data_IF_675048553042
#
_entry.id   IF_675048553042
#
_cell.length_a   1.000
_cell.length_b   1.000
_cell.length_c   1.000
_cell.angle_alpha   90.00
_cell.angle_beta   90.00
_cell.angle_gamma   90.00
#
_symmetry.space_group_name_H-M   'P 1'
#
loop_
_entity.id
_entity.type
_entity.pdbx_description
1 polymer ?
#
# COMPACT_ATOMS: atom_id res chain seq x y z
N UNK A 1 5.36 -12.60 -23.80
CA UNK A 1 4.94 -12.79 -22.62
C UNK A 1 4.09 -14.03 -22.11
N UNK A 2 3.48 -14.36 -23.76
CA UNK A 2 2.84 -16.24 -23.09
C UNK A 2 3.72 -17.41 -22.75
N UNK A 3 4.69 -17.83 -23.27
CA UNK A 3 5.49 -18.46 -22.57
C UNK A 3 5.69 -18.83 -21.21
N UNK A 4 6.08 -18.02 -20.43
CA UNK A 4 5.78 -17.59 -19.00
C UNK A 4 4.69 -18.02 -18.36
N UNK A 5 3.97 -17.63 -19.06
CA UNK A 5 2.13 -18.10 -18.19
C UNK A 5 1.85 -19.20 -18.84
N UNK A 6 2.13 -19.47 -19.84
CA UNK A 6 1.99 -21.03 -20.20
C UNK A 6 2.48 -22.16 -19.58
N UNK A 7 3.76 -22.06 -18.73
CA UNK A 7 4.99 -22.60 -18.08
C UNK A 7 4.26 -22.59 -16.60
N UNK A 8 3.67 -21.43 -16.35
CA UNK A 8 3.35 -21.31 -15.15
C UNK A 8 1.69 -22.01 -15.13
N UNK A 9 1.06 -21.93 -15.79
CA UNK A 9 0.16 -22.49 -15.57
C UNK A 9 0.24 -24.18 -15.65
N UNK A 10 1.14 -24.82 -16.60
CA UNK A 10 1.83 -26.39 -16.30
C UNK A 10 2.15 -26.87 -15.07
N UNK A 11 3.13 -25.85 -14.65
CA UNK A 11 3.12 -26.19 -12.94
C UNK A 11 1.92 -25.83 -12.03
N UNK A 12 1.65 -24.92 -11.77
CA UNK A 12 0.18 -24.85 -11.12
C UNK A 12 -0.87 -26.30 -11.38
N UNK A 13 -0.76 -26.30 -12.28
CA UNK A 13 -1.37 -27.70 -12.75
C UNK A 13 -0.80 -29.06 -12.57
N UNK A 14 -0.17 -29.07 -11.59
CA UNK A 14 0.87 -30.69 -11.46
C UNK A 14 0.93 -31.15 -12.50
N UNK A 15 1.14 -31.16 -13.94
CA UNK A 15 1.62 -31.41 -15.14
C UNK A 15 3.26 -32.20 -14.82
N UNK A 16 3.63 -32.93 -14.04
CA UNK A 16 4.24 -33.43 -14.42
C UNK A 16 5.22 -33.62 -12.86
N UNK A 17 4.66 -32.94 -12.27
CA UNK A 17 4.65 -32.62 -10.28
C UNK A 17 3.50 -32.89 -9.27
N UNK A 18 3.99 -33.50 -8.14
CA UNK A 18 3.25 -33.28 -7.19
C UNK A 18 2.91 -31.67 -6.42
N UNK A 19 2.03 -31.21 -6.44
CA UNK A 19 1.80 -29.96 -6.06
C UNK A 19 1.18 -30.11 -4.43
N UNK A 20 1.43 -31.13 -3.75
CA UNK A 20 0.68 -30.97 -2.59
C UNK A 20 1.74 -31.20 -1.06
N UNK A 21 0.84 -30.03 -0.32
CA UNK A 21 1.60 -29.04 0.30
C UNK A 21 2.38 -27.58 0.20
N UNK A 22 2.35 -27.51 -1.29
CA UNK A 22 2.80 -26.20 -1.78
C UNK A 22 1.68 -24.93 -1.80
N UNK A 23 2.40 -23.73 -0.78
CA UNK A 23 1.17 -22.96 -1.00
C UNK A 23 1.85 -21.42 -2.01
N UNK A 24 1.08 -21.22 -2.82
CA UNK A 24 1.50 -20.57 -3.90
C UNK A 24 0.95 -18.68 -3.33
N UNK A 25 1.41 -17.55 -3.41
CA UNK A 25 0.69 -16.41 -2.89
C UNK A 25 1.47 -15.59 -4.03
N UNK A 26 0.89 -14.51 -4.92
CA UNK A 26 1.37 -13.69 -6.02
C UNK A 26 0.70 -11.95 -5.39
N UNK A 27 1.42 -10.96 -5.77
CA UNK A 27 0.97 -10.07 -5.69
C UNK A 27 1.04 -8.91 -6.87
N UNK A 28 -0.22 -8.34 -7.25
CA UNK A 28 0.21 -7.21 -8.08
C UNK A 28 -0.91 -6.00 -7.82
N UNK A 29 -0.03 -5.00 -8.33
CA UNK A 29 -0.92 -3.71 -8.41
C UNK A 29 -1.92 -3.47 -9.74
N UNK A 30 -2.01 -4.33 -10.29
CA UNK A 30 -3.26 -4.28 -12.03
C UNK A 30 -3.72 -5.92 -11.81
N UNK A 31 -4.76 -5.48 -11.57
CA UNK A 31 -5.07 -7.56 -10.95
C UNK A 31 -6.24 -7.51 -12.21
N UNK A 32 -6.46 -6.52 -13.03
CA UNK A 32 -6.82 -6.76 -14.30
C UNK A 32 -6.13 -7.25 -15.43
N UNK A 33 -5.27 -6.93 -15.54
CA UNK A 33 -4.00 -7.58 -16.28
C UNK A 33 -3.65 -9.20 -16.06
N UNK A 34 -4.07 -9.49 -14.86
CA UNK A 34 -4.26 -10.92 -14.55
C UNK A 34 -4.63 -11.99 -15.58
N UNK A 35 -4.17 -12.64 -16.48
CA UNK A 35 -4.46 -13.70 -17.61
C UNK A 35 -6.01 -13.95 -16.56
N UNK A 36 -6.41 -14.70 -17.28
CA UNK A 36 -8.13 -15.02 -16.44
C UNK A 36 -7.81 -16.48 -16.68
N UNK A 37 -6.87 -17.14 -17.01
CA UNK A 37 -6.61 -18.45 -17.05
C UNK A 37 -5.82 -18.81 -15.43
N UNK A 38 -5.37 -17.87 -15.00
CA UNK A 38 -4.33 -17.93 -13.91
C UNK A 38 -5.32 -18.03 -12.45
N UNK A 39 -6.51 -17.16 -12.97
CA UNK A 39 -7.42 -17.02 -12.09
C UNK A 39 -8.86 -18.46 -11.92
N UNK A 40 -8.58 -19.45 -12.53
CA UNK A 40 -9.69 -20.35 -12.45
C UNK A 40 -9.69 -21.02 -10.99
N UNK A 41 -10.37 -21.91 -10.78
CA UNK A 41 -10.08 -22.92 -8.95
C UNK A 41 -8.97 -24.04 -9.02
N UNK A 42 -8.15 -23.72 -8.02
CA UNK A 42 -7.42 -24.44 -7.92
C UNK A 42 -5.75 -24.29 -8.71
N UNK A 43 -5.76 -22.65 -9.00
CA UNK A 43 -4.84 -21.52 -9.30
C UNK A 43 -5.16 -20.82 -8.52
N UNK A 44 -4.34 -19.41 -8.94
CA UNK A 44 -5.23 -18.32 -7.84
C UNK A 44 -6.38 -17.98 -7.47
N UNK A 45 -7.33 -18.70 -7.38
CA UNK A 45 -8.68 -18.60 -6.95
C UNK A 45 -9.23 -17.97 -6.27
N UNK A 46 -8.12 -17.60 -5.36
CA UNK A 46 -8.67 -16.03 -4.08
C UNK A 46 -7.78 -14.87 -4.47
N UNK A 47 -8.60 -13.70 -4.51
CA UNK A 47 -8.17 -12.53 -3.97
C UNK A 47 -8.14 -11.98 -3.02
N UNK A 48 -7.26 -11.17 -2.22
CA UNK A 48 -7.46 -10.04 -1.22
C UNK A 48 -7.27 -8.37 -1.61
N UNK A 49 -7.80 -8.20 -1.86
CA UNK A 49 -7.75 -7.00 -1.89
C UNK A 49 -7.23 -6.04 -0.32
N UNK A 50 -5.96 -5.66 -0.78
CA UNK A 50 -4.93 -4.43 -0.03
C UNK A 50 -5.34 -3.04 0.06
N UNK A 51 -6.23 -2.80 0.69
CA UNK A 51 -6.23 -1.10 0.54
C UNK A 51 -5.65 -0.51 1.36
N UNK A 52 -5.72 0.59 1.27
CA UNK A 52 -4.84 1.99 2.25
C UNK A 52 -5.22 1.77 3.50
N UNK A 53 -4.29 2.01 4.47
CA UNK A 53 -4.80 1.85 5.77
C UNK A 53 -5.89 2.62 6.64
N UNK A 54 -6.63 2.64 7.33
CA UNK A 54 -7.66 2.96 7.92
C UNK A 54 -6.89 3.99 9.10
N UNK A 55 -7.79 4.75 10.21
CA UNK A 55 -7.49 5.32 11.20
C UNK A 55 -6.60 5.22 11.94
N UNK A 56 -6.80 3.51 12.53
CA UNK A 56 -6.36 3.07 13.65
C UNK A 56 -5.12 2.56 12.85
N UNK A 57 -5.01 1.73 11.54
CA UNK A 57 -3.83 1.47 11.15
C UNK A 57 -2.54 2.09 10.40
N UNK A 58 -3.02 3.32 10.32
CA UNK A 58 -2.39 4.25 10.23
C UNK A 58 -1.66 4.83 11.14
N UNK A 59 -2.00 4.86 12.20
CA UNK A 59 -1.27 5.12 13.76
C UNK A 59 -0.39 4.03 14.26
N UNK A 60 -0.89 2.74 14.10
CA UNK A 60 0.21 1.96 14.16
C UNK A 60 1.34 1.76 13.39
N UNK A 61 1.01 1.87 12.18
CA UNK A 61 2.21 2.44 11.07
C UNK A 61 3.03 3.26 11.57
N UNK A 62 2.40 4.48 12.04
CA UNK A 62 3.52 5.72 12.30
C UNK A 62 4.23 5.07 13.54
N UNK A 63 3.59 4.72 14.78
CA UNK A 63 3.89 3.78 15.54
C UNK A 63 5.35 3.18 15.54
N UNK A 64 5.03 2.21 14.55
CA UNK A 64 6.00 1.12 14.45
C UNK A 64 7.48 1.97 13.44
N UNK A 65 7.16 2.95 12.72
CA UNK A 65 8.34 3.50 12.66
C UNK A 65 8.88 4.59 13.16
N UNK A 66 8.39 4.86 14.11
CA UNK A 66 8.73 6.14 14.99
C UNK A 66 9.56 5.62 16.06
N UNK A 67 9.20 3.95 16.52
CA UNK A 67 9.43 3.44 17.96
C UNK A 67 11.68 3.00 18.00
N UNK A 68 11.69 3.11 16.75
CA UNK A 68 12.94 3.50 16.45
C UNK A 68 13.99 4.79 16.57
N UNK A 69 13.49 5.77 15.94
CA UNK A 69 13.99 6.77 15.45
C UNK A 69 13.92 7.82 17.26
N UNK A 70 14.96 9.06 17.06
CA UNK A 70 15.16 9.77 18.18
C UNK A 70 13.77 11.14 18.29
N UNK A 71 12.29 10.86 18.37
CA UNK A 71 11.29 11.46 18.30
C UNK A 71 11.09 12.32 19.89
N UNK A 72 10.27 13.65 19.41
CA UNK A 72 10.13 14.59 21.01
C UNK A 72 8.57 15.04 20.54
N UNK A 73 7.82 15.02 21.60
CA UNK A 73 6.54 15.81 21.60
C UNK A 73 5.23 15.38 20.29
N UNK A 74 5.80 14.29 19.61
CA UNK A 74 4.70 13.43 18.33
C UNK A 74 3.56 13.22 18.40
N UNK A 75 2.44 14.23 18.27
CA UNK A 75 0.93 13.84 18.60
C UNK A 75 0.79 12.95 16.93
N UNK A 76 0.86 11.97 17.33
CA UNK A 76 0.25 10.39 16.25
C UNK A 76 -1.53 10.94 16.26
N UNK A 77 -2.19 11.48 16.93
CA UNK A 77 -3.61 11.76 16.42
C UNK A 77 -3.53 12.68 15.65
N UNK A 78 -3.16 13.85 15.55
CA UNK A 78 -2.75 14.83 14.94
C UNK A 78 -2.49 14.28 13.07
N UNK A 79 -1.55 13.88 13.47
CA UNK A 79 -0.66 13.02 12.28
C UNK A 79 -1.55 12.30 11.72
N UNK A 80 -2.31 11.26 11.58
CA UNK A 80 -3.66 10.08 11.67
C UNK A 80 -4.16 11.04 10.87
N UNK A 81 -4.94 12.10 11.67
CA UNK A 81 -5.90 13.00 10.89
C UNK A 81 -5.45 14.12 9.57
N UNK A 82 -4.47 13.93 9.25
CA UNK A 82 -3.37 14.73 8.01
C UNK A 82 -2.66 14.00 7.24
N UNK A 83 -2.70 12.32 7.43
CA UNK A 83 -2.50 11.83 6.45
C UNK A 83 -3.80 10.74 6.21
N UNK A 84 -4.91 11.01 5.64
CA UNK A 84 -5.45 10.37 5.32
C UNK A 84 -5.72 10.04 3.57
N UNK A 85 -6.08 8.60 3.38
CA UNK A 85 -5.29 8.03 1.57
C UNK A 85 -3.71 7.99 1.50
N UNK A 86 -3.06 8.53 2.64
CA UNK A 86 -2.15 7.63 2.66
C UNK A 86 -1.43 6.23 2.31
N UNK A 87 -0.85 6.01 1.86
CA UNK A 87 -0.67 3.77 1.60
C UNK A 87 0.72 3.57 3.22
N UNK A 88 0.92 2.79 3.05
CA UNK A 88 2.20 2.18 3.95
C UNK A 88 3.65 2.90 4.08
N UNK A 89 3.59 2.88 2.49
CA UNK A 89 4.86 3.54 2.29
C UNK A 89 4.59 5.25 2.13
N UNK A 90 3.97 6.03 2.16
CA UNK A 90 3.67 7.17 2.12
C UNK A 90 4.27 7.44 3.66
N UNK A 91 3.40 6.75 4.44
CA UNK A 91 3.28 6.89 6.23
C UNK A 91 4.81 6.69 6.42
N UNK A 92 5.69 5.82 6.13
CA UNK A 92 7.33 5.21 6.28
C UNK A 92 8.31 6.84 5.66
N UNK A 93 7.69 6.94 4.20
CA UNK A 93 8.57 8.08 3.46
C UNK A 93 8.38 9.44 4.50
N UNK A 94 6.87 10.04 5.09
CA UNK A 94 6.59 10.67 5.96
C UNK A 94 7.38 10.87 6.76
N UNK A 95 8.00 9.68 7.75
CA UNK A 95 8.39 9.59 8.94
C UNK A 95 10.22 9.48 8.54
N UNK A 96 10.30 9.04 7.33
CA UNK A 96 11.77 9.45 6.84
C UNK A 96 12.30 10.80 6.62
N UNK A 97 11.19 11.52 5.65
CA UNK A 97 11.82 12.75 5.49
C UNK A 97 11.36 13.68 6.81
N UNK A 98 11.10 13.53 7.56
CA UNK A 98 11.07 13.97 8.90
C UNK A 98 12.28 13.65 9.97
N UNK A 99 12.88 13.03 9.55
CA UNK A 99 14.11 12.28 9.89
C UNK A 99 15.00 13.35 9.10
N UNK A 100 15.01 13.19 8.03
CA UNK A 100 15.95 13.70 7.17
C UNK A 100 16.10 15.55 7.65
N UNK A 101 14.91 16.14 7.95
CA UNK A 101 14.81 17.68 8.31
C UNK A 101 15.54 17.64 9.78
N UNK A 102 15.34 16.85 10.28
CA UNK A 102 16.30 16.66 11.82
C UNK A 102 17.19 16.64 11.47
N UNK A 103 17.83 16.16 10.71
CA UNK A 103 19.34 15.61 10.75
C UNK A 103 19.87 16.93 9.85
N UNK A 104 19.64 17.16 8.48
CA UNK A 104 19.70 18.23 7.96
C UNK A 104 20.22 20.13 8.88
N UNK A 105 19.02 20.16 9.90
CA UNK A 105 19.75 21.19 11.09
C UNK A 105 20.33 20.82 11.84
N UNK A 106 20.61 19.65 11.89
CA UNK A 106 21.89 19.22 13.19
C UNK A 106 23.15 19.19 12.65
N UNK A 107 23.29 19.33 11.09
CA UNK A 107 24.41 18.71 10.14
C UNK A 107 24.42 20.78 10.27
N UNK A 108 23.71 21.64 9.92
CA UNK A 108 23.70 23.25 9.99
C UNK A 108 24.72 23.77 11.03
N UNK A 109 23.66 23.35 12.38
CA UNK A 109 23.82 24.06 13.57
C UNK A 109 25.46 23.38 14.33
N UNK A 110 25.75 22.15 13.70
CA UNK A 110 26.49 21.45 14.37
C UNK A 110 25.93 20.86 16.05
N UNK A 111 24.74 21.11 16.31
CA UNK A 111 24.04 20.62 16.94
C UNK A 111 22.52 19.32 17.03
N UNK A 112 23.14 18.26 17.62
CA UNK A 112 22.18 17.32 17.26
C UNK A 112 21.12 17.25 18.30
N UNK A 113 19.46 17.17 17.78
CA UNK A 113 17.91 17.68 17.74
C UNK A 113 17.05 16.71 17.92
N UNK A 114 16.33 16.41 18.46
CA UNK A 114 15.04 15.54 18.15
C UNK A 114 14.41 15.65 16.91
N UNK A 115 13.65 14.33 16.22
CA UNK A 115 12.56 14.88 15.16
C UNK A 115 11.34 15.32 15.95
N UNK A 116 10.97 16.38 16.01
CA UNK A 116 9.55 16.70 16.16
C UNK A 116 8.48 16.96 15.33
N UNK A 117 7.33 17.68 16.01
CA UNK A 117 6.12 17.81 15.30
C UNK A 117 6.20 18.55 14.14
N UNK A 118 7.24 19.74 14.32
CA UNK A 118 7.52 20.45 13.16
C UNK A 118 7.89 20.06 11.89
N UNK A 119 8.87 19.16 12.04
CA UNK A 119 9.29 18.30 10.88
C UNK A 119 8.73 17.79 9.95
N UNK A 120 7.06 16.88 10.69
CA UNK A 120 6.45 16.04 10.82
C UNK A 120 5.23 17.37 9.50
N UNK A 121 4.93 18.59 9.68
CA UNK A 121 3.92 19.36 9.47
C UNK A 121 5.05 19.76 8.06
N UNK A 122 6.11 20.19 8.16
CA UNK A 122 7.11 20.31 6.96
C UNK A 122 6.77 19.31 6.17
N UNK A 123 7.24 18.19 6.33
CA UNK A 123 7.04 17.04 5.16
C UNK A 123 5.74 16.80 4.54
N UNK A 124 4.55 17.38 5.30
CA UNK A 124 3.27 16.85 5.15
C UNK A 124 3.03 18.01 3.99
N UNK A 125 3.49 18.98 4.03
CA UNK A 125 3.31 20.06 2.73
C UNK A 125 4.06 19.70 1.31
N UNK A 126 4.87 18.98 1.22
CA UNK A 126 5.16 18.02 0.08
C UNK A 126 4.74 16.67 -0.43
N UNK A 127 4.98 15.70 0.55
CA UNK A 127 4.29 14.52 0.47
C UNK A 127 2.92 14.89 0.16
N UNK A 128 2.33 13.72 -0.83
CA UNK A 128 0.83 14.07 -0.91
C UNK A 128 0.48 12.24 -1.10
N UNK A 129 -0.93 11.74 -1.27
CA UNK A 129 -0.97 10.43 -1.21
C UNK A 129 -0.57 9.57 -2.82
N UNK A 130 -0.13 8.22 -2.72
CA UNK A 130 0.67 7.96 -3.78
C UNK A 130 -0.48 7.22 -4.83
N UNK A 131 -1.76 6.76 -3.99
CA UNK A 131 -2.48 6.20 -4.22
C UNK A 131 -3.80 6.49 -5.48
N UNK A 132 -3.79 7.64 -5.38
CA UNK A 132 -4.74 8.22 -6.23
C UNK A 132 -4.93 8.03 -7.84
N UNK A 133 -3.72 8.32 -8.67
CA UNK A 133 -3.54 7.83 -9.90
C UNK A 133 -3.82 6.60 -10.31
N UNK A 134 -3.62 5.88 -9.39
CA UNK A 134 -3.90 3.62 -9.04
C UNK A 134 -5.58 3.89 -8.98
N UNK A 135 -5.58 4.84 -8.32
CA UNK A 135 -7.86 4.53 -7.92
C UNK A 135 -8.58 4.94 -8.82
N UNK A 136 -8.14 6.22 -10.01
CA UNK A 136 -8.19 6.75 -11.00
C UNK A 136 -8.70 5.34 -12.25
N UNK A 137 -7.41 4.61 -12.51
CA UNK A 137 -7.28 4.10 -13.31
C UNK A 137 -8.35 2.65 -12.62
N UNK A 138 -8.28 1.99 -11.63
CA UNK A 138 -9.26 1.14 -10.82
C UNK A 138 -10.81 1.00 -10.83
N UNK A 139 -11.12 3.00 -10.78
CA UNK A 139 -12.34 3.00 -11.06
C UNK A 139 -13.17 2.36 -12.65
N UNK A 140 -12.44 2.92 -13.55
CA UNK A 140 -13.09 2.72 -14.91
C UNK A 140 -12.82 1.04 -15.09
N UNK A 141 -12.33 0.13 -14.25
CA UNK A 141 -12.74 -1.67 -14.13
C UNK A 141 -13.61 -1.91 -13.45
N UNK A 142 -13.72 -0.97 -12.82
CA UNK A 142 -14.98 -1.32 -11.50
C UNK A 142 -15.88 -0.93 -11.98
N UNK A 143 -16.45 0.04 -12.89
CA UNK A 143 -17.50 0.76 -13.68
C UNK A 143 -17.94 -0.33 -14.77
N UNK A 144 -16.60 -0.77 -15.69
CA UNK A 144 -17.18 -1.54 -16.64
C UNK A 144 -16.74 -3.11 -16.75
N UNK A 145 -15.71 -3.55 -15.57
CA UNK A 145 -15.46 -4.88 -15.90
C UNK A 145 -15.84 -5.53 -14.71
N UNK A 146 -16.06 -5.14 -13.48
CA UNK A 146 -16.82 -5.93 -12.82
C UNK A 146 -17.90 -6.43 -12.59
N UNK A 147 -17.90 -7.75 -13.87
CA UNK A 147 -19.72 -8.24 -13.94
C UNK A 147 -19.67 -9.51 -12.72
N UNK A 148 -18.82 -10.15 -12.43
CA UNK A 148 -18.92 -11.22 -11.64
C UNK A 148 -18.19 -10.89 -9.61
N UNK A 149 -18.28 -8.88 -9.80
CA UNK A 149 -18.33 -9.61 -8.13
C UNK A 149 -16.53 -9.31 -8.00
N UNK A 150 -16.22 -9.48 -8.60
CA UNK A 150 -14.26 -9.51 -8.16
C UNK A 150 -13.91 -8.43 -7.39
N UNK A 151 -14.60 -7.20 -7.48
CA UNK A 151 -13.66 -5.94 -7.27
C UNK A 151 -14.80 -5.34 -6.08
N UNK A 152 -15.46 -6.31 -5.69
CA UNK A 152 -16.79 -5.51 -4.41
C UNK A 152 -15.89 -5.16 -3.43
N UNK A 153 -15.51 -5.36 -3.16
CA UNK A 153 -14.50 -5.00 -1.63
C UNK A 153 -13.82 -3.75 -1.67
N UNK A 154 -13.11 -3.40 -2.93
CA UNK A 154 -12.27 -1.96 -3.69
C UNK A 154 -13.71 -0.97 -3.88
N UNK A 155 -14.71 -1.48 -4.94
CA UNK A 155 -15.74 -0.85 -5.50
C UNK A 155 -16.34 0.20 -4.12
N UNK A 156 -16.09 -0.83 -2.78
CA UNK A 156 -16.93 -0.27 -1.54
C UNK A 156 -16.22 0.65 -1.03
N UNK A 157 -14.59 0.31 -0.78
CA UNK A 157 -13.80 1.18 -0.12
C UNK A 157 -13.67 2.36 -1.02
N UNK A 158 -13.98 2.17 -2.29
CA UNK A 158 -13.35 3.46 -3.13
C UNK A 158 -15.16 4.61 -2.65
N UNK A 159 -16.32 3.89 -2.53
CA UNK A 159 -17.67 5.27 -2.63
C UNK A 159 -17.38 5.77 -1.40
N UNK A 160 -17.04 4.40 -0.50
CA UNK A 160 -16.58 5.21 1.55
C UNK A 160 -15.65 6.37 1.64
N UNK A 161 -14.51 6.20 0.76
CA UNK A 161 -13.89 7.78 0.56
C UNK A 161 -13.95 8.19 -0.50
N UNK A 162 -15.01 8.16 -1.51
CA UNK A 162 -15.44 9.40 -2.66
C UNK A 162 -14.47 9.67 -3.58
N UNK A 163 -13.60 8.03 -3.90
CA UNK A 163 -12.69 8.02 -5.02
C UNK A 163 -13.15 7.67 -6.24
N UNK A 164 -14.52 6.90 -6.24
CA UNK A 164 -15.49 6.87 -7.20
C UNK A 164 -16.03 8.11 -8.17
#
# INVERSE_FOLDING_TARGET
MRPITNQLLMELDGIGSDNEGVFILAATNTPWDVDSALRRPGRFDRSVAVLPPDGPARQAVLYHHLKSRPVEGIDLGHLVQRTQGFTGADLAHLVDSAVEYAMMDSLRTGNVRMVTMHDFLRALEQIRPSAGPWFVTARNFIEYGNRDGQYDDLAEYMRANNLM
#
